data_IF_865051322972
#
_entry.id   IF_865051322972
#
_cell.length_a   1.000
_cell.length_b   1.000
_cell.length_c   1.000
_cell.angle_alpha   90.00
_cell.angle_beta   90.00
_cell.angle_gamma   90.00
#
_symmetry.space_group_name_H-M   'P 1'
#
loop_
_entity.id
_entity.type
_entity.pdbx_description
1 polymer ?
#
# COMPACT_ATOMS: atom_id res chain seq x y z
N UNK A 1 -9.78 11.63 -0.27
CA UNK A 1 -8.85 11.05 -1.16
C UNK A 1 -9.11 9.98 -1.59
N UNK A 2 -9.45 10.12 -3.24
CA UNK A 2 -9.60 9.19 -3.89
C UNK A 2 -8.29 7.83 -4.33
N UNK A 3 -8.84 7.05 -4.69
CA UNK A 3 -8.29 5.44 -4.86
C UNK A 3 -6.81 6.13 -5.51
N UNK A 4 -6.73 6.85 -6.99
CA UNK A 4 -5.98 7.89 -7.21
C UNK A 4 -4.74 8.57 -6.73
N UNK A 5 -5.19 9.19 -5.65
CA UNK A 5 -4.61 10.50 -4.50
C UNK A 5 -3.73 8.91 -4.11
N UNK A 6 -4.42 8.01 -3.57
CA UNK A 6 -3.91 7.32 -2.35
C UNK A 6 -2.56 6.90 -3.30
N UNK A 7 -2.58 6.04 -4.35
CA UNK A 7 -1.32 5.51 -5.36
C UNK A 7 -0.22 6.49 -5.79
N UNK A 8 -0.64 7.68 -5.54
CA UNK A 8 0.55 8.87 -5.98
C UNK A 8 0.87 9.16 -4.96
N UNK A 9 0.32 9.48 -3.27
CA UNK A 9 1.15 10.07 -2.39
C UNK A 9 2.01 8.81 -2.22
N UNK A 10 1.46 7.41 -2.41
CA UNK A 10 2.75 6.10 -1.94
C UNK A 10 3.97 6.57 -2.80
N UNK A 11 3.17 6.67 -4.00
CA UNK A 11 4.56 6.69 -5.32
C UNK A 11 5.95 7.72 -5.17
N UNK A 12 4.84 8.87 -4.64
CA UNK A 12 5.63 9.96 -4.41
C UNK A 12 6.84 9.88 -3.19
N UNK A 13 6.24 9.47 -2.08
CA UNK A 13 7.48 8.42 -0.81
C UNK A 13 8.48 7.88 -1.31
N UNK A 14 8.42 7.01 -2.41
CA UNK A 14 9.21 5.93 -2.87
C UNK A 14 8.46 4.35 -2.27
N UNK A 15 7.50 4.63 -2.20
CA UNK A 15 6.78 3.30 -1.70
C UNK A 15 6.54 2.99 -0.60
N UNK A 16 6.07 1.97 0.20
CA UNK A 16 5.67 1.82 2.00
C UNK A 16 6.00 0.36 1.91
N UNK A 17 6.46 0.62 3.25
CA UNK A 17 7.07 -0.89 4.01
C UNK A 17 5.72 -1.43 4.79
N UNK A 18 4.82 -2.56 4.83
CA UNK A 18 4.46 -3.04 5.56
C UNK A 18 4.39 -4.59 5.97
N UNK A 19 3.84 -5.12 6.78
CA UNK A 19 4.11 -6.62 7.41
C UNK A 19 2.61 -7.06 6.81
N UNK A 20 2.68 -8.14 5.74
CA UNK A 20 1.25 -8.77 5.60
C UNK A 20 1.12 -9.50 6.37
N UNK A 21 -0.13 -9.61 7.80
CA UNK A 21 -0.23 -10.67 8.29
C UNK A 21 -0.55 -11.67 8.08
N UNK A 22 -1.48 -12.06 7.02
CA UNK A 22 -2.34 -12.63 6.50
C UNK A 22 -2.12 -12.81 4.68
N UNK A 23 -1.97 -13.67 3.79
CA UNK A 23 -1.69 -13.51 2.73
C UNK A 23 -3.02 -12.85 2.52
N UNK A 24 -2.86 -11.66 1.06
CA UNK A 24 -4.32 -11.30 0.11
C UNK A 24 -3.96 -12.15 -0.80
N UNK A 25 -5.14 -13.09 -1.06
CA UNK A 25 -5.79 -13.32 -2.28
C UNK A 25 -6.77 -13.43 -2.58
N UNK A 26 -7.19 -12.27 -3.84
CA UNK A 26 -8.34 -11.72 -4.33
C UNK A 26 -8.29 -12.11 -5.94
N UNK A 27 -9.24 -13.05 -6.36
CA UNK A 27 -9.23 -13.43 -7.74
C UNK A 27 -10.06 -12.54 -8.68
N UNK A 28 -11.12 -12.07 -7.48
CA UNK A 28 -12.27 -10.96 -8.63
C UNK A 28 -11.97 -9.45 -7.99
N UNK A 29 -10.67 -8.85 -7.61
CA UNK A 29 -10.13 -7.45 -7.41
C UNK A 29 -10.65 -6.87 -9.01
N UNK A 30 -11.39 -5.70 -8.95
CA UNK A 30 -11.98 -4.60 -10.13
C UNK A 30 -10.52 -4.42 -10.72
N UNK A 31 -10.39 -4.27 -11.98
CA UNK A 31 -9.33 -3.91 -12.92
C UNK A 31 -8.97 -2.21 -12.45
N UNK A 32 -8.73 -1.75 -11.60
CA UNK A 32 -8.67 -0.15 -10.90
C UNK A 32 -7.60 0.85 -12.12
N UNK A 33 -7.05 -0.11 -12.66
CA UNK A 33 -5.94 0.46 -13.44
C UNK A 33 -5.67 -0.05 -15.03
N UNK A 34 -7.13 -0.46 -15.11
CA UNK A 34 -7.89 -0.86 -16.86
C UNK A 34 -8.34 0.53 -17.15
N UNK A 35 -8.31 1.17 -18.57
CA UNK A 35 -8.75 2.75 -18.95
C UNK A 35 -10.44 2.23 -19.20
N UNK A 36 -10.83 0.74 -19.38
CA UNK A 36 -12.21 0.74 -19.61
C UNK A 36 -13.21 0.29 -18.46
N UNK A 37 -12.14 0.72 -16.95
CA UNK A 37 -13.25 0.49 -16.09
C UNK A 37 -14.03 -1.05 -15.45
N UNK A 38 -13.93 -1.83 -16.28
CA UNK A 38 -14.62 -3.13 -16.69
C UNK A 38 -13.27 -4.19 -16.29
N UNK A 39 -13.92 -5.19 -15.78
CA UNK A 39 -13.10 -6.41 -15.81
C UNK A 39 -12.39 -6.66 -14.11
N UNK A 40 -11.79 -7.83 -14.01
CA UNK A 40 -11.49 -8.46 -12.89
C UNK A 40 -9.66 -8.75 -12.67
N UNK A 41 -8.73 -8.66 -11.98
CA UNK A 41 -7.85 -9.32 -11.89
C UNK A 41 -7.49 -9.73 -10.60
N UNK A 42 -6.41 -10.97 -10.69
CA UNK A 42 -5.97 -11.79 -9.64
C UNK A 42 -5.18 -11.01 -8.93
N UNK A 43 -5.36 -10.79 -7.50
CA UNK A 43 -4.57 -9.88 -6.73
C UNK A 43 -3.73 -10.84 -5.79
N UNK A 44 -2.36 -11.42 -5.64
CA UNK A 44 -1.63 -12.04 -4.67
C UNK A 44 -0.68 -11.26 -3.90
N UNK A 45 -0.75 -11.07 -2.28
CA UNK A 45 0.36 -10.84 -1.78
C UNK A 45 0.34 -11.86 -0.62
N UNK A 46 1.92 -12.22 -0.66
CA UNK A 46 2.48 -13.01 0.46
C UNK A 46 2.05 -12.62 2.10
N UNK A 47 2.13 -13.42 3.02
CA UNK A 47 2.06 -13.11 4.46
C UNK A 47 3.66 -12.70 4.48
N UNK A 48 4.08 -11.62 4.99
CA UNK A 48 5.52 -10.92 5.59
C UNK A 48 5.46 -9.62 5.15
N UNK A 49 7.07 -9.22 5.43
CA UNK A 49 7.31 -7.80 5.13
C UNK A 49 7.29 -7.85 3.91
N UNK A 50 6.91 -6.90 3.04
CA UNK A 50 7.00 -6.13 2.15
C UNK A 50 6.84 -4.33 1.76
N UNK A 51 7.78 -4.40 0.54
CA UNK A 51 7.41 -3.08 0.07
C UNK A 51 6.65 -3.08 -0.90
N UNK A 52 5.81 -1.92 -0.81
CA UNK A 52 4.80 -1.89 -1.63
C UNK A 52 5.05 -0.78 -2.96
N UNK A 53 4.35 -0.26 -3.72
CA UNK A 53 4.26 0.89 -4.64
C UNK A 53 2.68 1.18 -4.26
N UNK A 54 2.26 2.27 -5.11
CA UNK A 54 1.35 3.00 -5.08
C UNK A 54 0.00 1.66 -5.81
N UNK A 55 0.41 0.64 -6.33
CA UNK A 55 -1.02 0.16 -7.22
C UNK A 55 -0.53 -1.45 -5.60
N UNK A 56 0.61 -2.12 -5.28
CA UNK A 56 0.27 -2.78 -4.68
C UNK A 56 -0.18 -2.11 -3.17
N UNK A 57 -0.27 -1.14 -2.87
CA UNK A 57 -0.57 -0.46 -1.49
C UNK A 57 -1.94 -0.41 -1.91
N UNK A 58 -2.87 0.13 -2.82
CA UNK A 58 -4.31 0.10 -3.25
C UNK A 58 -5.07 -1.15 -3.11
N UNK A 59 -4.17 -2.23 -3.52
CA UNK A 59 -4.80 -3.34 -3.63
C UNK A 59 -4.67 -4.21 -2.46
N UNK A 60 -4.01 -4.10 -1.29
CA UNK A 60 -3.81 -4.07 -0.32
C UNK A 60 -4.69 -3.75 0.44
N UNK A 61 -5.11 -2.56 0.46
CA UNK A 61 -5.85 -1.58 1.46
C UNK A 61 -7.36 -1.83 0.79
N UNK A 62 -7.41 -2.41 -0.61
CA UNK A 62 -8.93 -2.38 -0.86
C UNK A 62 -9.41 -3.87 -0.88
N UNK A 63 -8.63 -4.77 -1.13
CA UNK A 63 -9.19 -6.26 -1.45
C UNK A 63 -10.11 -6.06 -0.17
N UNK A 64 -10.90 -7.36 -0.58
CA UNK A 64 -11.85 -7.95 0.44
C UNK A 64 -11.77 -9.17 0.58
N UNK A 65 -11.80 -9.79 -0.46
CA UNK A 65 -11.54 -11.51 -0.74
C UNK A 65 -10.69 -12.13 0.01
N UNK A 66 -10.71 -13.42 0.28
CA UNK A 66 -9.33 -14.11 1.08
C UNK A 66 -9.23 -13.88 2.12
N UNK A 67 -9.57 -12.95 2.80
CA UNK A 67 -9.19 -12.27 4.20
C UNK A 67 -10.25 -13.16 5.56
N UNK A 68 -9.54 -13.69 6.00
CA UNK A 68 -9.49 -14.07 7.03
C UNK A 68 -10.58 -13.25 8.34
N UNK A 69 -10.42 -12.40 8.33
CA UNK A 69 -10.76 -11.63 9.24
C UNK A 69 -11.88 -10.36 8.55
N UNK A 70 -12.30 -10.71 7.09
CA UNK A 70 -12.65 -9.88 6.52
C UNK A 70 -12.86 -8.54 6.84
N UNK A 71 -14.09 -7.73 6.84
CA UNK A 71 -14.04 -6.13 6.96
C UNK A 71 -13.18 -5.31 8.34
N UNK A 72 -12.83 -6.21 9.11
CA UNK A 72 -12.07 -6.10 9.99
C UNK A 72 -10.06 -6.14 9.61
N UNK A 73 -10.27 -7.07 8.86
CA UNK A 73 -8.68 -7.47 8.23
C UNK A 73 -8.51 -6.03 7.48
N UNK A 74 -9.33 -5.51 6.36
CA UNK A 74 -9.46 -4.10 5.60
C UNK A 74 -9.27 -2.61 6.50
N UNK A 75 -9.73 -2.97 7.57
CA UNK A 75 -9.69 -1.69 8.50
C UNK A 75 -7.92 -1.64 8.95
N UNK A 76 -7.70 -2.81 9.19
CA UNK A 76 -6.14 -3.46 9.86
C UNK A 76 -5.15 -2.46 8.64
N UNK A 77 -5.03 -3.06 7.63
CA UNK A 77 -4.50 -3.04 6.84
C UNK A 77 -4.40 -1.40 6.32
N UNK A 78 -5.65 -0.65 6.22
CA UNK A 78 -5.45 0.89 6.42
C UNK A 78 -4.72 1.36 7.00
N UNK A 79 -5.07 0.70 8.45
CA UNK A 79 -3.97 1.97 9.18
C UNK A 79 -2.60 1.59 9.35
N UNK A 80 -2.59 -0.17 8.82
CA UNK A 80 -0.87 -0.06 8.83
C UNK A 80 -0.61 1.20 7.36
N UNK A 81 -1.21 0.74 6.93
CA UNK A 81 -0.22 2.10 5.04
C UNK A 81 -0.43 2.95 5.73
N UNK A 82 -1.11 3.74 6.60
CA UNK A 82 -1.40 5.01 7.35
C UNK A 82 -0.06 5.43 8.16
N UNK A 83 -0.05 4.42 8.81
CA UNK A 83 1.33 4.11 10.26
C UNK A 83 2.63 4.15 8.94
N UNK A 84 2.69 3.29 7.93
CA UNK A 84 3.88 3.07 6.83
C UNK A 84 4.20 4.45 5.94
N UNK A 85 3.12 4.98 5.57
CA UNK A 85 3.18 6.35 5.31
C UNK A 85 3.80 7.49 6.03
N UNK A 86 3.13 7.66 7.59
CA UNK A 86 3.85 8.45 8.39
C UNK A 86 5.07 8.33 8.50
N UNK A 87 6.18 7.27 8.82
CA UNK A 87 7.29 6.32 9.05
C UNK A 87 8.27 7.04 7.75
N UNK A 88 7.56 6.73 6.27
CA UNK A 88 8.05 6.96 5.15
C UNK A 88 8.16 8.48 5.35
N UNK A 89 7.00 9.53 5.29
CA UNK A 89 7.56 10.88 5.80
C UNK A 89 8.47 11.25 6.68
N UNK A 90 8.57 11.00 7.20
CA UNK A 90 9.19 10.92 8.37
C UNK A 90 11.02 11.16 8.07
N UNK A 91 10.78 9.65 7.94
CA UNK A 91 12.35 9.16 6.65
C UNK A 91 12.87 10.33 6.20
N UNK A 92 12.04 10.32 5.26
CA UNK A 92 12.14 11.86 4.05
C UNK A 92 12.57 13.10 4.66
N UNK A 93 11.66 13.27 5.51
CA UNK A 93 12.17 14.75 6.38
C UNK A 93 13.98 14.29 7.15
N UNK A 94 13.65 13.17 7.74
CA UNK A 94 15.53 13.07 8.28
C UNK A 94 16.63 13.09 7.13
N UNK A 95 16.17 12.87 5.90
CA UNK A 95 17.13 12.87 4.86
C UNK A 95 17.87 14.48 4.37
N UNK A 96 16.28 15.17 4.46
CA UNK A 96 16.78 16.22 3.30
C UNK A 96 17.25 17.04 4.11
N UNK A 97 18.03 17.67 5.43
CA UNK A 97 18.71 18.43 6.79
C UNK A 97 19.88 17.59 6.79
N UNK A 98 20.55 16.59 5.96
CA UNK A 98 22.14 16.42 6.23
C UNK A 98 22.82 17.61 5.29
N UNK A 99 22.84 19.03 6.13
CA UNK A 99 24.04 19.61 5.21
C UNK A 99 25.23 18.95 5.88
N UNK A 100 26.15 18.13 4.42
CA UNK A 100 27.57 17.49 4.90
C UNK A 100 28.19 18.02 5.75
N UNK A 101 28.09 17.71 6.96
CA UNK A 101 29.44 17.79 7.89
C UNK A 101 30.72 17.24 7.31
N UNK A 102 31.20 16.34 6.06
CA UNK A 102 32.42 16.34 5.69
C UNK A 102 33.36 17.81 5.62
N UNK A 103 33.73 17.79 7.12
CA UNK A 103 35.27 18.70 6.74
C UNK A 103 36.08 18.56 5.83
#
# INVERSE_FOLDING_TARGET
>A
VGLKGLVRVVDRVGGIDVDVLHPVLDDNYPNDFNDSGYGTERVYLAAGPQHLDGRHALQYVRSRHGDLLSDFGRSIRQQQVLLALQQRAVAMDLVTPLPSFAR
#
